data_IF_167085465826
#
_entry.id   IF_167085465826
#
_cell.length_a   1.000
_cell.length_b   1.000
_cell.length_c   1.000
_cell.angle_alpha   90.00
_cell.angle_beta   90.00
_cell.angle_gamma   90.00
#
_symmetry.space_group_name_H-M   'P 1'
#
loop_
_entity.id
_entity.type
_entity.pdbx_description
1 polymer ?
#
# COMPACT_ATOMS: atom_id res chain seq x y z
N UNK A 1 -2.72 -6.09 -18.56
CA UNK A 1 -3.42 -4.58 -17.76
C UNK A 1 -2.01 -4.86 -16.85
N UNK A 2 -2.14 -3.36 -16.02
CA UNK A 2 -1.30 -3.45 -14.94
C UNK A 2 -2.07 -3.10 -13.23
N UNK A 3 -1.66 -3.95 -12.40
CA UNK A 3 -2.12 -3.70 -11.32
C UNK A 3 -2.00 -2.34 -10.90
N UNK A 4 -2.59 -1.47 -9.93
CA UNK A 4 -2.27 -0.06 -9.18
C UNK A 4 -2.57 -0.28 -8.13
N UNK A 5 -0.56 0.19 -7.14
CA UNK A 5 -0.39 -0.14 -6.35
C UNK A 5 -0.97 1.41 -5.27
N UNK A 6 -1.65 1.69 -4.26
CA UNK A 6 -1.03 2.85 -3.32
C UNK A 6 -0.89 2.49 -2.01
N UNK A 7 0.23 2.71 -1.86
CA UNK A 7 1.23 2.53 -0.74
C UNK A 7 0.42 3.44 0.72
N UNK A 8 0.02 3.03 1.34
CA UNK A 8 -1.11 3.63 2.42
C UNK A 8 -0.18 4.31 3.44
N UNK A 9 0.16 5.89 3.87
CA UNK A 9 0.44 6.24 4.51
C UNK A 9 -0.28 7.18 5.47
N UNK A 10 -1.27 6.92 5.32
CA UNK A 10 -2.47 7.71 6.51
C UNK A 10 -4.16 6.67 6.21
N UNK A 11 -4.10 6.68 7.94
CA UNK A 11 -5.38 5.53 8.05
C UNK A 11 -6.39 6.30 7.16
N UNK A 12 -6.84 7.58 8.06
CA UNK A 12 -7.98 8.45 7.34
C UNK A 12 -7.80 8.32 5.86
N UNK A 13 -7.08 9.01 5.18
CA UNK A 13 -6.99 8.81 3.56
C UNK A 13 -7.22 7.83 2.68
N UNK A 14 -6.22 6.37 3.39
CA UNK A 14 -6.68 5.07 2.19
C UNK A 14 -9.03 5.24 2.65
N UNK A 15 -8.95 5.26 3.99
CA UNK A 15 -10.32 4.49 4.49
C UNK A 15 -11.48 5.47 3.04
N UNK A 16 -11.20 6.95 3.08
CA UNK A 16 -11.46 8.25 2.30
C UNK A 16 -11.60 7.74 0.79
N UNK A 17 -10.39 7.35 0.34
CA UNK A 17 -10.21 6.49 -1.12
C UNK A 17 -11.38 5.26 -1.28
N UNK A 18 -11.04 4.46 -0.55
CA UNK A 18 -12.23 3.52 -0.47
C UNK A 18 -13.40 3.74 -0.25
N UNK A 19 -13.97 4.78 0.43
CA UNK A 19 -15.50 4.93 0.05
C UNK A 19 -15.94 5.66 -1.01
N UNK A 20 -14.88 6.79 -1.76
CA UNK A 20 -15.14 7.67 -2.96
C UNK A 20 -15.27 6.57 -4.02
N UNK A 21 -14.71 5.49 -4.04
CA UNK A 21 -14.06 4.24 -5.63
C UNK A 21 -14.78 3.08 -5.09
N UNK A 22 -15.48 3.03 -3.88
CA UNK A 22 -16.13 1.64 -3.84
C UNK A 22 -15.38 0.60 -3.41
N UNK A 23 -13.85 0.64 -3.38
CA UNK A 23 -13.07 -0.30 -3.48
C UNK A 23 -13.18 -0.67 -1.46
N UNK A 24 -12.94 -2.15 -1.20
CA UNK A 24 -13.34 -2.94 -0.09
C UNK A 24 -12.09 -2.66 0.43
N UNK A 25 -11.76 -2.61 1.70
CA UNK A 25 -10.12 -2.74 2.34
C UNK A 25 -10.75 -4.59 3.38
N UNK A 26 -9.87 -5.15 3.16
CA UNK A 26 -10.07 -6.08 4.11
C UNK A 26 -9.83 -5.77 5.66
N UNK A 27 -11.12 -6.44 6.44
CA UNK A 27 -10.88 -5.94 7.69
C UNK A 27 -9.58 -6.20 9.00
N UNK A 28 -8.83 -7.32 8.70
CA UNK A 28 -7.58 -7.48 9.42
C UNK A 28 -6.42 -6.20 9.21
N UNK A 29 -6.58 -5.36 7.65
CA UNK A 29 -5.88 -4.26 7.57
C UNK A 29 -6.51 -3.06 7.94
N UNK A 30 -7.57 -2.64 8.27
CA UNK A 30 -8.05 -2.32 8.71
C UNK A 30 -7.76 -2.06 10.18
N UNK A 31 -7.82 -2.94 11.04
CA UNK A 31 -7.74 -2.87 12.04
C UNK A 31 -6.91 -2.77 12.82
N UNK A 32 -5.51 -3.24 11.79
CA UNK A 32 -4.28 -2.88 12.30
C UNK A 32 -4.13 -1.34 11.74
N UNK A 33 -4.22 -0.53 10.89
CA UNK A 33 -4.48 0.66 10.66
C UNK A 33 -5.44 1.71 12.29
N UNK A 34 -6.03 0.74 12.55
CA UNK A 34 -6.66 1.85 13.83
C UNK A 34 -5.96 1.26 15.31
N UNK A 35 -5.54 0.22 15.46
CA UNK A 35 -4.25 -0.03 16.55
C UNK A 35 -3.20 1.25 16.29
N UNK A 36 -2.78 0.88 15.21
CA UNK A 36 -1.50 2.19 14.92
C UNK A 36 -1.74 3.33 15.65
N UNK A 37 -3.16 3.75 15.42
CA UNK A 37 -3.83 5.19 15.44
C UNK A 37 -3.03 6.73 14.80
N UNK A 38 -2.09 7.39 15.62
CA UNK A 38 -2.13 8.67 15.15
C UNK A 38 -0.39 8.80 14.64
N UNK A 39 -0.17 7.58 14.98
CA UNK A 39 1.66 7.23 14.38
C UNK A 39 1.58 7.10 13.13
N UNK A 40 2.17 8.41 12.84
CA UNK A 40 1.88 8.55 11.05
C UNK A 40 2.97 7.70 10.80
N UNK A 41 4.52 7.47 11.34
CA UNK A 41 5.37 6.77 11.00
C UNK A 41 5.15 4.83 11.07
N UNK A 42 4.55 4.53 12.33
CA UNK A 42 4.12 3.12 12.11
C UNK A 42 2.90 2.98 10.81
N UNK A 43 2.12 3.83 10.66
CA UNK A 43 0.87 3.65 9.61
C UNK A 43 2.09 3.46 8.03
N UNK A 44 2.83 4.62 8.12
CA UNK A 44 3.83 4.29 6.75
C UNK A 44 4.51 2.94 6.80
N UNK A 45 5.30 2.98 7.90
CA UNK A 45 6.11 1.40 7.66
C UNK A 45 4.98 -0.29 7.65
N UNK A 46 3.86 -0.14 8.29
CA UNK A 46 2.96 -0.65 7.72
C UNK A 46 2.24 -1.12 6.55
N UNK A 47 1.74 0.54 6.12
CA UNK A 47 1.45 0.34 4.44
C UNK A 47 1.96 0.27 3.53
N UNK A 48 3.34 0.20 3.94
CA UNK A 48 4.69 -0.29 2.98
C UNK A 48 5.06 -1.76 3.20
N UNK A 49 4.44 -2.54 4.36
CA UNK A 49 5.29 -3.43 4.54
C UNK A 49 4.14 -4.44 3.80
N UNK A 50 2.79 -3.76 3.73
CA UNK A 50 1.50 -4.10 3.26
C UNK A 50 1.52 -4.67 1.85
N UNK A 51 1.90 -3.31 1.25
CA UNK A 51 2.03 -3.51 -0.33
C UNK A 51 2.84 -4.21 -0.87
N UNK A 52 4.10 -4.31 -0.08
CA UNK A 52 5.30 -4.60 -0.53
C UNK A 52 4.83 -6.68 -0.76
N UNK A 53 4.10 -6.82 0.41
CA UNK A 53 3.41 -8.62 0.21
C UNK A 53 2.75 -8.56 -0.86
N UNK A 54 1.60 -7.45 -1.18
CA UNK A 54 0.35 -7.48 -1.96
C UNK A 54 1.40 -7.49 -3.70
N UNK A 55 2.61 -6.56 -3.76
CA UNK A 55 3.16 -6.60 -4.93
C UNK A 55 3.69 -7.83 -5.24
N UNK A 56 4.67 -8.47 -4.15
CA UNK A 56 5.55 -9.85 -4.54
C UNK A 56 4.24 -11.07 -4.86
N UNK A 57 3.03 -10.75 -4.66
CA UNK A 57 2.13 -12.13 -4.89
C UNK A 57 1.31 -11.54 -6.22
N UNK A 58 1.74 -10.61 -6.22
CA UNK A 58 0.88 -10.56 -7.83
C UNK A 58 2.46 -10.44 -9.03
N UNK A 59 2.69 -10.38 -8.72
CA UNK A 59 4.58 -10.35 -9.67
C UNK A 59 4.38 -12.49 -9.60
N UNK A 60 4.28 -12.90 -8.58
CA UNK A 60 4.49 -14.42 -8.16
C UNK A 60 3.36 -14.93 -8.94
N UNK A 61 2.74 -14.19 -9.01
CA UNK A 61 1.33 -14.57 -10.25
C UNK A 61 1.19 -14.01 -11.82
N UNK A 62 2.40 -14.00 -11.68
CA UNK A 62 2.60 -13.48 -13.17
C UNK A 62 1.89 -11.58 -14.00
N UNK A 63 1.46 -11.22 -12.75
CA UNK A 63 1.78 -9.70 -13.39
C UNK A 63 2.83 -9.40 -14.09
N UNK A 64 2.57 -8.43 -15.65
CA UNK A 64 3.20 -8.18 -16.46
C UNK A 64 4.52 -6.72 -15.58
N UNK A 65 3.52 -6.17 -14.27
CA UNK A 65 4.42 -5.18 -13.69
C UNK A 65 3.65 -5.04 -12.71
N UNK A 66 3.76 -3.48 -12.61
CA UNK A 66 3.60 -2.71 -11.33
C UNK A 66 3.04 -1.53 -11.19
N UNK A 67 1.70 -0.36 -11.25
CA UNK A 67 1.09 0.79 -11.10
C UNK A 67 1.39 1.61 -10.27
N UNK A 68 2.36 2.20 -9.60
CA UNK A 68 2.21 2.97 -8.71
C UNK A 68 1.52 4.25 -8.44
N UNK A 69 0.59 4.52 -7.31
CA UNK A 69 -0.03 6.04 -7.56
C UNK A 69 1.38 6.31 -5.96
N UNK A 70 1.53 7.26 -6.67
CA UNK A 70 2.47 7.70 -5.52
C UNK A 70 1.74 8.79 -4.61
N UNK A 71 1.10 9.96 -5.31
CA UNK A 71 0.39 10.78 -4.37
C UNK A 71 1.66 12.16 -4.40
N UNK A 72 2.47 12.22 -5.44
CA UNK A 72 3.85 13.31 -5.23
C UNK A 72 4.85 12.58 -4.35
N UNK A 73 4.68 11.43 -3.57
CA UNK A 73 5.86 11.51 -2.62
C UNK A 73 6.25 9.62 -3.00
N UNK A 74 7.86 9.59 -3.66
CA UNK A 74 8.57 8.40 -3.54
C UNK A 74 8.97 7.76 -2.71
N UNK A 75 9.15 8.08 -1.22
CA UNK A 75 9.60 7.19 -0.20
C UNK A 75 8.99 6.00 -0.09
N UNK A 76 7.75 5.81 -0.01
CA UNK A 76 6.75 4.82 0.48
C UNK A 76 7.36 3.53 -0.99
N UNK A 77 7.34 4.20 -2.20
CA UNK A 77 7.34 3.11 -3.36
C UNK A 77 8.93 2.96 -3.80
N UNK A 78 9.75 3.68 -3.32
CA UNK A 78 10.83 3.90 -3.55
C UNK A 78 11.47 2.10 -2.18
N UNK A 79 11.06 2.21 -1.30
CA UNK A 79 10.77 1.46 -0.27
C UNK A 79 10.96 -0.11 -0.57
N UNK A 80 9.68 0.08 -1.05
CA UNK A 80 8.72 -1.18 -1.68
C UNK A 80 9.74 -1.77 -3.04
N UNK A 81 10.14 -0.97 -3.96
CA UNK A 81 10.81 -1.37 -4.80
C UNK A 81 12.10 -1.98 -4.34
N UNK A 82 12.94 -1.31 -3.26
CA UNK A 82 13.99 -2.40 -2.57
C UNK A 82 13.86 -3.36 -2.02
N UNK A 83 12.64 -3.50 -1.04
CA UNK A 83 12.10 -5.12 -0.62
C UNK A 83 11.39 -5.83 -1.85
N UNK A 84 11.71 -5.52 -2.90
CA UNK A 84 11.03 -6.20 -4.17
C UNK A 84 12.13 -6.64 -5.13
N UNK A 85 13.67 -6.21 -4.45
CA UNK A 85 15.09 -6.16 -5.00
C UNK A 85 14.94 -5.68 -6.51
N UNK A 86 14.05 -4.22 -6.62
CA UNK A 86 13.67 -4.25 -8.32
C UNK A 86 14.41 -2.38 -8.16
N UNK A 87 15.24 -1.94 -6.84
CA UNK A 87 15.59 -0.65 -7.47
C UNK A 87 16.86 -0.89 -5.97
#
# INVERSE_FOLDING_TARGET
MFPGIIPVANAGQIKKFSAMCGAKLPEAFVARLDELGDDAEAVREYGIEYATVQCRELLDRGAPGLHFYTLNKSKAVLQILGNLGLA
#
